data_IF_911521867767
#
_entry.id   IF_911521867767
#
_cell.length_a   1.000
_cell.length_b   1.000
_cell.length_c   1.000
_cell.angle_alpha   90.00
_cell.angle_beta   90.00
_cell.angle_gamma   90.00
#
_symmetry.space_group_name_H-M   'P 1'
#
loop_
_entity.id
_entity.type
_entity.pdbx_description
1 polymer ?
#
# COMPACT_ATOMS: atom_id res chain seq x y z
N UNK A 1 9.41 12.48 -0.50
CA UNK A 1 9.39 11.45 1.44
C UNK A 1 8.60 10.16 1.57
N UNK A 2 7.29 10.08 0.71
CA UNK A 2 6.13 9.31 0.91
C UNK A 2 6.87 8.06 -0.15
N UNK A 3 7.37 8.47 -1.40
CA UNK A 3 7.67 7.46 -2.23
C UNK A 3 9.30 7.13 -2.07
N UNK A 4 10.42 8.05 -1.46
CA UNK A 4 11.32 7.39 -0.98
C UNK A 4 11.62 6.72 -0.09
N UNK A 5 10.41 6.62 0.97
CA UNK A 5 10.37 5.61 1.78
C UNK A 5 10.10 4.17 0.96
N UNK A 6 9.26 4.09 0.66
CA UNK A 6 8.35 3.39 -0.52
C UNK A 6 9.91 2.88 -1.35
N UNK A 7 10.46 3.30 -1.87
CA UNK A 7 11.97 3.01 -2.98
C UNK A 7 12.89 2.46 -1.98
N UNK A 8 13.00 3.02 -0.55
CA UNK A 8 13.77 2.51 0.33
C UNK A 8 13.54 1.10 1.21
N UNK A 9 12.00 1.02 1.32
CA UNK A 9 11.92 -0.61 1.74
C UNK A 9 12.09 -1.60 1.26
N UNK A 10 12.43 -2.57 2.10
CA UNK A 10 12.67 -3.70 2.06
C UNK A 10 11.84 -4.92 1.48
N UNK A 11 10.57 -4.29 1.34
CA UNK A 11 9.58 -5.29 1.46
C UNK A 11 8.23 -4.31 1.14
N UNK A 12 7.22 -4.87 0.97
CA UNK A 12 5.71 -4.13 0.47
C UNK A 12 5.20 -3.71 1.49
N UNK A 13 4.73 -2.39 0.84
CA UNK A 13 4.26 -1.22 1.78
C UNK A 13 2.89 -1.29 1.51
N UNK A 14 1.88 -0.16 2.36
CA UNK A 14 0.89 -0.72 2.46
C UNK A 14 0.54 1.50 2.92
N UNK A 15 -0.86 1.93 1.45
CA UNK A 15 -0.60 3.13 2.20
C UNK A 15 -2.23 2.84 2.15
N UNK A 16 -2.98 3.27 3.12
CA UNK A 16 -4.38 3.68 3.73
C UNK A 16 -5.06 5.31 3.56
N UNK A 17 -5.66 5.70 2.92
CA UNK A 17 -6.16 6.77 3.12
C UNK A 17 -7.96 6.35 2.99
N UNK A 18 -9.02 7.24 4.04
CA UNK A 18 -10.19 7.18 4.01
C UNK A 18 -11.16 8.04 2.18
N UNK A 19 -9.93 8.62 1.92
CA UNK A 19 -10.89 9.38 0.52
C UNK A 19 -9.78 8.56 -0.32
N UNK A 20 -10.59 8.34 -1.86
CA UNK A 20 -10.05 7.92 -2.78
C UNK A 20 -9.23 8.83 -3.48
N UNK A 21 -10.19 9.98 -3.78
CA UNK A 21 -10.17 11.21 -5.11
C UNK A 21 -9.04 12.33 -4.54
N UNK A 22 -9.10 12.52 -3.40
CA UNK A 22 -8.33 13.50 -2.55
C UNK A 22 -7.14 12.81 -1.67
N UNK A 23 -7.04 11.51 -1.74
CA UNK A 23 -5.62 10.87 -1.15
C UNK A 23 -5.45 9.28 -1.53
N UNK A 24 -5.86 8.81 -2.39
CA UNK A 24 -5.30 7.29 -3.11
C UNK A 24 -4.71 8.00 -4.25
N UNK A 25 -5.72 8.43 -5.04
CA UNK A 25 -5.52 8.95 -6.64
C UNK A 25 -4.00 9.83 -6.49
N UNK A 26 -3.92 11.22 -6.03
CA UNK A 26 -2.74 11.82 -6.22
C UNK A 26 -1.73 10.60 -5.88
N UNK A 27 -1.19 9.78 -4.84
CA UNK A 27 -0.58 8.49 -5.09
C UNK A 27 -0.20 7.83 -5.68
N UNK A 28 -1.13 7.01 -6.32
CA UNK A 28 -1.40 6.50 -7.52
C UNK A 28 -0.34 7.04 -8.85
N UNK A 29 -0.82 8.65 -9.16
CA UNK A 29 -0.39 9.16 -9.86
C UNK A 29 1.15 9.63 -9.79
N UNK A 30 1.76 9.73 -8.52
CA UNK A 30 3.01 9.66 -8.20
C UNK A 30 3.46 8.62 -8.41
N UNK A 31 3.03 7.64 -7.93
CA UNK A 31 3.79 5.91 -8.19
C UNK A 31 4.07 5.80 -9.48
N UNK A 32 2.56 6.15 -10.37
CA UNK A 32 2.71 5.71 -11.97
C UNK A 32 3.86 6.42 -12.73
N UNK A 33 4.47 8.10 -12.36
CA UNK A 33 5.52 8.97 -12.87
C UNK A 33 6.83 8.31 -12.37
N UNK A 34 6.49 7.57 -11.18
CA UNK A 34 8.09 7.22 -10.82
C UNK A 34 8.20 5.50 -11.18
N UNK A 35 7.32 5.00 -11.91
CA UNK A 35 7.77 3.84 -12.56
C UNK A 35 7.57 2.29 -11.86
N UNK A 36 6.36 2.83 -11.04
CA UNK A 36 5.38 1.74 -10.72
C UNK A 36 4.22 1.76 -11.80
N UNK A 37 3.54 0.72 -11.53
CA UNK A 37 2.41 -0.14 -12.63
C UNK A 37 1.45 -0.87 -11.85
N UNK A 38 -0.13 -0.51 -12.37
CA UNK A 38 -1.06 -1.54 -11.71
C UNK A 38 -0.56 -2.74 -12.01
N UNK A 39 -0.40 -3.56 -11.09
CA UNK A 39 -0.67 -5.14 -10.99
C UNK A 39 -2.10 -5.88 -11.99
N UNK A 40 -1.46 -6.45 -12.96
CA UNK A 40 -2.31 -7.15 -13.91
C UNK A 40 -3.41 -6.69 -14.10
N UNK A 41 -3.72 -5.56 -15.21
CA UNK A 41 -4.46 -5.68 -16.53
C UNK A 41 -5.44 -5.51 -15.83
N UNK A 42 -6.12 -5.51 -14.66
CA UNK A 42 -7.95 -5.14 -14.41
C UNK A 42 -8.11 -3.62 -14.36
N UNK A 43 -6.88 -3.19 -14.18
CA UNK A 43 -6.74 -1.36 -13.67
C UNK A 43 -6.15 -1.20 -14.73
N UNK A 44 -6.25 -0.18 -15.99
CA UNK A 44 -5.99 0.30 -16.41
C UNK A 44 -4.91 1.43 -15.93
N UNK A 45 -3.86 2.20 -16.43
CA UNK A 45 -2.85 2.98 -15.43
C UNK A 45 -4.18 4.37 -15.68
N UNK A 46 -3.86 4.85 -14.64
CA UNK A 46 -4.25 6.42 -14.48
C UNK A 46 -3.54 7.45 -15.51
N UNK A 47 -2.23 7.42 -15.39
CA UNK A 47 -1.89 8.28 -16.56
C UNK A 47 -1.42 7.60 -18.00
N UNK A 48 -1.63 8.59 -19.05
CA UNK A 48 -1.01 8.82 -20.20
C UNK A 48 0.54 8.17 -20.07
N UNK A 49 0.91 7.37 -21.29
CA UNK A 49 2.26 6.61 -20.91
C UNK A 49 3.46 7.79 -21.74
N UNK A 50 2.62 8.70 -21.95
CA UNK A 50 3.94 9.94 -22.24
C UNK A 50 3.91 10.79 -20.70
N UNK A 51 3.43 10.53 -19.53
CA UNK A 51 3.75 10.89 -18.70
C UNK A 51 4.39 10.13 -17.35
N UNK A 52 4.93 8.83 -18.04
CA UNK A 52 5.21 7.37 -17.29
C UNK A 52 6.51 7.33 -17.01
N UNK A 53 7.05 6.93 -16.07
CA UNK A 53 8.65 6.96 -16.06
C UNK A 53 8.87 5.30 -17.22
N UNK A 54 10.16 5.15 -17.84
CA UNK A 54 10.57 4.07 -18.39
C UNK A 54 10.93 3.07 -17.69
N UNK A 55 11.52 3.55 -16.17
CA UNK A 55 11.93 2.40 -15.60
C UNK A 55 11.18 2.08 -14.85
N UNK A 56 10.83 0.45 -14.37
CA UNK A 56 10.02 0.19 -13.97
C UNK A 56 10.52 -0.11 -12.49
N UNK A 57 9.81 -0.10 -11.31
CA UNK A 57 10.24 0.10 -9.81
C UNK A 57 9.33 -0.97 -9.31
N UNK A 58 8.35 -1.69 -9.74
CA UNK A 58 7.52 -2.56 -8.97
C UNK A 58 5.77 -2.13 -9.38
N UNK A 59 5.11 -3.27 -9.18
CA UNK A 59 3.82 -3.28 -9.22
C UNK A 59 2.90 -2.54 -7.90
N UNK A 60 1.82 -1.55 -8.20
CA UNK A 60 1.28 -1.62 -6.72
C UNK A 60 -0.74 -2.12 -7.32
N UNK A 61 -1.01 -2.52 -6.02
CA UNK A 61 -2.60 -2.55 -6.49
C UNK A 61 -3.31 -1.63 -5.56
N UNK A 62 -4.74 -1.05 -6.07
CA UNK A 62 -5.77 -0.75 -5.62
C UNK A 62 -7.01 -1.47 -4.60
N UNK A 63 -7.19 -1.05 -3.48
CA UNK A 63 -8.69 -1.78 -2.99
C UNK A 63 -9.32 -0.61 -2.31
N UNK A 64 -10.70 -0.64 -3.11
CA UNK A 64 -11.31 0.48 -2.39
C UNK A 64 -12.90 0.36 -2.75
N UNK A 65 -13.91 0.62 -1.97
CA UNK A 65 -15.58 -0.04 -2.29
C UNK A 65 -16.02 1.01 -4.09
N UNK A 66 -15.13 2.58 -4.26
CA UNK A 66 -15.27 2.74 -5.47
C UNK A 66 -14.56 2.18 -6.53
N UNK A 67 -13.67 1.63 -6.52
CA UNK A 67 -12.28 0.99 -7.75
C UNK A 67 -12.94 -0.27 -7.76
N UNK A 68 -13.19 -0.88 -8.60
CA UNK A 68 -13.02 -2.20 -9.31
C UNK A 68 -12.29 -2.59 -8.81
N UNK A 69 -11.55 -3.67 -8.19
CA UNK A 69 -10.41 -4.80 -8.01
C UNK A 69 -10.86 -6.58 -8.05
N UNK A 70 -10.80 -6.69 -8.56
CA UNK A 70 -10.91 -8.65 -8.86
C UNK A 70 -9.74 -9.03 -8.57
N UNK A 71 -9.92 -9.92 -7.34
CA UNK A 71 -9.19 -10.70 -7.16
C UNK A 71 -8.29 -10.41 -6.05
N UNK A 72 -8.13 -9.10 -5.77
CA UNK A 72 -6.53 -8.70 -4.70
C UNK A 72 -6.41 -9.43 -3.66
N UNK A 73 -7.62 -10.05 -3.05
CA UNK A 73 -7.25 -10.53 -1.88
C UNK A 73 -6.32 -12.11 -2.06
N UNK A 74 -6.36 -12.07 -3.05
CA UNK A 74 -5.46 -13.70 -3.90
C UNK A 74 -3.64 -13.02 -3.51
N UNK A 75 -3.60 -11.89 -3.91
CA UNK A 75 -2.32 -11.22 -3.91
C UNK A 75 -1.43 -10.90 -2.96
N UNK A 76 -2.43 -10.15 -1.89
CA UNK A 76 -2.28 -9.19 -1.38
C UNK A 76 -1.93 -9.53 -0.32
N UNK A 77 -3.14 -10.53 0.36
CA UNK A 77 -2.48 -11.41 1.41
C UNK A 77 -1.82 -12.98 1.62
N UNK A 78 -1.32 -13.41 0.20
CA UNK A 78 -0.52 -14.59 0.71
C UNK A 78 0.85 -14.28 0.79
N UNK A 79 1.24 -15.31 1.80
CA UNK A 79 2.46 -15.17 2.45
C UNK A 79 3.70 -15.16 0.71
N UNK A 80 2.92 -15.97 0.14
CA UNK A 80 4.17 -16.00 -1.10
C UNK A 80 4.37 -14.08 -1.65
N UNK A 81 3.72 -13.25 -1.48
CA UNK A 81 4.26 -12.20 -1.48
C UNK A 81 5.20 -11.52 -1.18
N UNK A 82 5.33 -11.85 -0.15
CA UNK A 82 6.39 -11.52 0.87
C UNK A 82 7.51 -12.56 0.16
N UNK A 83 7.44 -13.57 -0.26
CA UNK A 83 8.72 -13.88 -1.08
C UNK A 83 9.17 -13.45 -2.58
N UNK A 84 8.39 -13.04 -3.21
CA UNK A 84 7.93 -12.79 -4.96
C UNK A 84 8.30 -11.44 -5.30
N UNK A 85 7.78 -10.65 -4.19
CA UNK A 85 7.91 -9.06 -4.10
C UNK A 85 6.64 -8.69 -5.45
N UNK A 86 5.80 -9.81 -5.59
CA UNK A 86 5.22 -9.03 -6.97
C UNK A 86 4.40 -8.19 -6.56
N UNK A 87 3.76 -7.42 -5.66
CA UNK A 87 3.47 -6.05 -5.11
C UNK A 87 3.77 -5.46 -3.86
N UNK A 88 4.73 -4.33 -4.14
CA UNK A 88 5.37 -3.38 -3.54
C UNK A 88 4.46 -2.50 -3.13
N UNK A 89 3.68 -2.13 -3.69
CA UNK A 89 2.55 -1.28 -2.86
C UNK A 89 1.46 -1.21 -2.84
N UNK A 90 0.33 -1.65 -1.63
CA UNK A 90 -1.23 -2.08 -1.75
C UNK A 90 -1.89 -0.41 -1.41
N UNK A 91 -2.31 0.04 -2.05
CA UNK A 91 -3.33 1.30 -1.26
C UNK A 91 -4.84 1.13 -0.94
N UNK A 92 -5.52 1.25 0.07
CA UNK A 92 -6.53 0.99 0.57
C UNK A 92 -7.39 1.92 1.06
N UNK A 93 -8.44 1.52 1.02
CA UNK A 93 -9.70 2.34 2.15
C UNK A 93 -10.01 1.57 3.30
N UNK A 94 -10.98 2.13 4.41
CA UNK A 94 -11.56 1.25 5.19
C UNK A 94 -11.69 0.01 4.56
N UNK A 95 -12.73 -0.57 3.87
CA UNK A 95 -13.01 -1.55 3.05
C UNK A 95 -12.14 -2.24 2.60
N UNK A 96 -10.67 -1.94 2.20
CA UNK A 96 -9.39 -2.85 1.92
C UNK A 96 -9.18 -3.03 3.44
N UNK A 97 -9.05 -2.75 4.45
CA UNK A 97 -8.82 -2.97 5.57
C UNK A 97 -9.55 -4.02 6.34
N UNK A 98 -11.10 -4.38 6.00
CA UNK A 98 -11.99 -4.83 6.63
C UNK A 98 -11.35 -7.07 5.71
N UNK A 99 -11.00 -7.08 6.50
CA UNK A 99 -10.97 -9.36 6.05
C UNK A 99 -9.87 -9.49 5.57
N UNK A 100 -8.59 -8.68 5.23
CA UNK A 100 -7.36 -8.72 4.97
C UNK A 100 -6.38 -9.34 6.37
N UNK A 101 -5.40 -10.28 5.67
CA UNK A 101 -4.51 -10.35 6.41
C UNK A 101 -3.06 -9.98 5.67
N UNK A 102 -2.11 -8.95 6.13
CA UNK A 102 -0.97 -8.70 5.37
C UNK A 102 -0.02 -8.82 5.93
N UNK A 103 0.56 -10.13 5.03
CA UNK A 103 1.68 -10.81 5.82
C UNK A 103 3.07 -10.07 5.13
N UNK A 104 4.10 -9.90 6.07
CA UNK A 104 5.41 -9.85 5.68
C UNK A 104 5.59 -7.98 5.13
N UNK A 105 4.12 -7.15 5.42
CA UNK A 105 4.37 -5.79 4.59
C UNK A 105 5.42 -5.07 5.80
N UNK A 106 6.10 -4.20 5.24
CA UNK A 106 7.50 -3.71 5.93
C UNK A 106 7.17 -2.11 6.50
N UNK A 107 6.35 -1.05 6.20
CA UNK A 107 5.88 0.21 6.12
C UNK A 107 4.02 0.18 5.91
N UNK A 108 3.55 0.73 7.05
CA UNK A 108 2.17 1.51 7.07
C UNK A 108 2.27 2.73 6.55
N UNK A 109 1.39 3.24 5.67
CA UNK A 109 1.33 4.82 5.61
C UNK A 109 0.24 4.97 5.71
N UNK A 110 -0.29 5.90 6.49
CA UNK A 110 -1.35 6.48 6.77
C UNK A 110 -1.57 8.11 6.56
N UNK A 111 -2.13 8.41 5.35
CA UNK A 111 -2.28 9.20 4.89
C UNK A 111 -3.44 10.78 5.70
N UNK A 112 -4.31 9.89 6.02
CA UNK A 112 -5.20 11.25 7.12
C UNK A 112 -5.26 10.77 8.22
N UNK A 113 -4.68 10.45 9.58
CA UNK A 113 -5.06 9.80 10.83
C UNK A 113 -6.36 10.53 11.36
N UNK A 114 -7.22 9.35 11.25
CA UNK A 114 -8.48 9.82 11.52
C UNK A 114 -8.73 9.76 13.15
N UNK A 115 -9.60 10.71 13.21
CA UNK A 115 -10.34 11.66 14.76
C UNK A 115 -10.00 10.19 15.65
N UNK A 116 -10.91 9.23 15.48
CA UNK A 116 -10.93 7.81 16.10
C UNK A 116 -9.88 7.01 15.94
N UNK A 117 -8.58 7.20 16.40
CA UNK A 117 -7.93 5.88 16.51
C UNK A 117 -7.87 4.50 16.80
N UNK A 118 -9.20 4.43 16.96
CA UNK A 118 -9.51 3.02 16.68
C UNK A 118 -9.58 2.28 15.42
N UNK A 119 -9.82 3.45 14.43
CA UNK A 119 -9.43 2.90 12.96
C UNK A 119 -7.89 3.07 12.66
N UNK A 120 -7.58 3.75 13.05
CA UNK A 120 -6.22 4.20 12.74
C UNK A 120 -5.30 2.97 13.36
N UNK A 121 -6.13 1.97 14.71
CA UNK A 121 -5.47 0.71 15.19
C UNK A 121 -5.73 -0.31 14.20
N UNK A 122 -6.83 -0.23 13.71
CA UNK A 122 -7.18 -1.35 13.07
C UNK A 122 -6.73 -1.28 11.68
N UNK A 123 -6.11 -0.55 11.02
CA UNK A 123 -5.42 -0.66 10.28
C UNK A 123 -4.30 -1.25 10.12
N UNK A 124 -3.23 -0.47 10.96
CA UNK A 124 -1.91 -0.76 11.35
C UNK A 124 -2.60 -2.23 12.26
N UNK A 125 -3.18 -3.03 12.73
CA UNK A 125 -2.72 -4.43 13.30
C UNK A 125 -3.11 -5.02 12.21
N UNK A 126 -3.99 -4.78 10.81
CA UNK A 126 -3.50 -5.92 9.50
C UNK A 126 -2.10 -6.48 9.18
N UNK A 127 -1.62 -5.16 9.42
CA UNK A 127 0.03 -5.44 8.86
C UNK A 127 1.09 -5.90 10.34
N UNK A 128 0.40 -5.69 11.65
CA UNK A 128 1.11 -6.34 12.51
C UNK A 128 0.71 -7.29 13.38
N UNK A 129 -0.09 -8.12 12.41
CA UNK A 129 -0.71 -9.21 13.71
C UNK A 129 0.29 -10.25 13.37
N UNK A 130 0.24 -11.16 14.52
CA UNK A 130 0.71 -12.32 15.54
C UNK A 130 1.08 -13.05 14.23
N UNK A 131 2.40 -13.81 14.00
CA UNK A 131 2.98 -14.74 12.76
C UNK A 131 2.84 -13.65 11.61
N UNK A 132 2.32 -12.78 11.31
CA UNK A 132 2.33 -11.75 10.10
C UNK A 132 3.88 -11.83 9.49
N UNK A 133 4.83 -11.78 9.95
CA UNK A 133 6.58 -11.47 9.68
C UNK A 133 6.92 -12.67 10.21
N UNK A 134 6.65 -14.06 10.73
CA UNK A 134 7.55 -14.84 11.20
C UNK A 134 8.44 -15.41 10.44
N UNK A 135 7.96 -15.89 9.03
CA UNK A 135 8.62 -16.12 7.76
C UNK A 135 9.87 -15.32 7.58
N UNK A 136 10.25 -14.07 8.12
CA UNK A 136 11.01 -13.49 8.10
C UNK A 136 12.01 -13.34 9.32
N UNK A 137 13.37 -13.65 8.47
CA UNK A 137 14.39 -13.04 9.55
C UNK A 137 13.87 -12.37 11.01
N UNK A 138 15.18 -12.59 11.67
CA UNK A 138 14.29 -11.72 12.91
C UNK A 138 14.77 -9.62 13.03
N UNK A 139 15.67 -9.50 12.28
CA UNK A 139 15.78 -8.03 12.05
C UNK A 139 15.33 -7.24 11.28
N UNK A 140 14.07 -8.70 10.50
CA UNK A 140 13.00 -7.63 9.40
C UNK A 140 11.97 -8.36 9.70
N UNK A 141 11.88 -8.11 11.06
CA UNK A 141 10.10 -8.61 11.67
C UNK A 141 9.75 -7.11 12.18
N UNK A 142 10.04 -5.88 11.99
CA UNK A 142 9.32 -5.31 12.40
C UNK A 142 8.65 -4.33 10.77
N UNK A 143 7.30 -3.37 11.74
CA UNK A 143 6.73 -2.35 10.43
C UNK A 143 6.97 -1.55 10.88
N UNK A 144 7.07 -0.33 10.07
CA UNK A 144 7.36 1.03 10.28
C UNK A 144 5.56 1.52 10.17
N UNK A 145 5.20 3.07 10.63
CA UNK A 145 4.32 3.34 10.94
C UNK A 145 4.41 5.09 10.46
N UNK A 146 4.10 5.28 9.26
CA UNK A 146 3.98 6.50 8.79
C UNK A 146 2.71 7.65 9.27
N UNK A 147 2.04 8.41 10.03
CA UNK A 147 1.04 8.93 10.37
C UNK A 147 1.70 10.45 9.34
N UNK A 148 0.74 10.89 8.46
CA UNK A 148 1.07 12.36 7.89
C UNK A 148 -0.14 13.39 8.36
N UNK A 149 0.24 14.70 8.61
CA UNK A 149 -0.65 15.40 9.12
C UNK A 149 -0.59 16.84 8.28
N UNK A 150 -1.12 17.01 7.51
CA UNK A 150 -1.41 18.68 6.93
C UNK A 150 -1.53 19.55 8.03
N UNK A 151 -0.53 20.64 8.28
CA UNK A 151 -0.21 21.62 8.79
C UNK A 151 -0.88 22.64 7.87
N UNK A 152 -1.40 23.67 8.39
CA UNK A 152 -1.76 25.31 7.67
C UNK A 152 -0.59 25.68 8.15
N UNK A 153 0.51 25.92 7.64
CA UNK A 153 1.55 27.20 7.87
C UNK A 153 1.33 28.57 8.14
#
# INVERSE_FOLDING_TARGET
MILDNIEKSDGPVFIFSSYVWGGLVPIILALEMNGYRPYKSNNEPYLNNKYKSSDYKGDYVVKSGSLKSAHINTYVSKKQNMVNENVKVFLGTETAAEGLNLYGYREVHVLEPHFNFSLTEQVIGRCIRNESHISLPIHKRNVAVYLYASTIG
#
